data_IF_443902201059
#
_entry.id   IF_443902201059
#
_cell.length_a   1.000
_cell.length_b   1.000
_cell.length_c   1.000
_cell.angle_alpha   90.00
_cell.angle_beta   90.00
_cell.angle_gamma   90.00
#
_symmetry.space_group_name_H-M   'P 1'
#
loop_
_entity.id
_entity.type
_entity.pdbx_description
1 polymer ?
#
# COMPACT_ATOMS: atom_id res chain seq x y z
N UNK A 1 -1.05 44.38 -9.35
CA UNK A 1 -0.51 43.23 -9.41
C UNK A 1 -1.62 42.38 -9.93
N UNK A 2 -0.74 41.65 -11.09
CA UNK A 2 -1.89 40.84 -11.99
C UNK A 2 -1.58 39.40 -10.29
N UNK A 3 -2.53 38.95 -10.37
CA UNK A 3 -2.38 37.28 -9.44
C UNK A 3 -2.34 36.38 -10.51
N UNK A 4 -1.33 35.47 -9.80
CA UNK A 4 -0.65 34.42 -10.70
C UNK A 4 -1.63 33.28 -10.72
N UNK A 5 -1.70 33.26 -11.96
CA UNK A 5 -2.81 31.52 -12.75
C UNK A 5 -1.86 30.27 -12.23
N UNK A 6 -2.44 29.84 -10.61
CA UNK A 6 -1.78 29.00 -10.47
C UNK A 6 -2.23 27.84 -11.43
N UNK A 7 -1.59 26.89 -12.21
CA UNK A 7 -1.57 25.62 -12.94
C UNK A 7 -2.44 24.67 -11.90
N UNK A 8 -3.39 24.33 -12.03
CA UNK A 8 -3.73 23.21 -11.41
C UNK A 8 -4.13 22.22 -12.21
N UNK A 9 -2.67 21.39 -11.97
CA UNK A 9 -1.69 20.23 -12.65
C UNK A 9 -2.60 19.38 -11.89
N UNK A 10 -3.49 18.58 -12.23
CA UNK A 10 -4.03 17.48 -11.94
C UNK A 10 -3.84 16.50 -10.33
N UNK A 11 -4.36 17.17 -9.89
CA UNK A 11 -4.83 16.08 -8.88
C UNK A 11 -5.98 15.18 -9.44
N UNK A 12 -5.50 13.77 -10.32
CA UNK A 12 -6.75 13.18 -10.61
C UNK A 12 -7.52 12.34 -9.30
N UNK A 13 -8.63 11.72 -9.58
CA UNK A 13 -9.50 11.21 -8.86
C UNK A 13 -8.28 10.02 -8.31
N UNK A 14 -8.18 10.09 -7.00
CA UNK A 14 -7.51 8.91 -6.08
C UNK A 14 -8.54 7.99 -6.30
N UNK A 15 -8.51 6.87 -6.89
CA UNK A 15 -8.92 5.17 -6.86
C UNK A 15 -8.13 4.71 -5.16
N UNK A 16 -9.63 5.09 -4.40
CA UNK A 16 -9.40 4.04 -3.30
C UNK A 16 -9.16 2.53 -3.78
N UNK A 17 -8.53 1.93 -3.30
CA UNK A 17 -8.11 0.56 -3.34
C UNK A 17 -9.73 0.03 -2.72
N UNK A 18 -10.65 -0.49 -3.29
CA UNK A 18 -11.80 -1.08 -2.93
C UNK A 18 -11.87 -2.34 -2.17
N UNK A 19 -10.30 -3.24 -2.83
CA UNK A 19 -10.21 -4.83 -2.45
C UNK A 19 -9.25 -4.96 -2.12
N UNK A 20 -8.98 -6.23 -1.42
CA UNK A 20 -8.22 -7.15 -0.81
C UNK A 20 -6.79 -6.86 -1.84
N UNK A 21 -7.30 -7.60 -2.63
CA UNK A 21 -6.36 -8.28 -3.71
C UNK A 21 -5.56 -7.19 -4.47
N UNK A 22 -5.93 -5.84 -4.43
CA UNK A 22 -5.57 -4.54 -4.98
C UNK A 22 -4.69 -3.85 -4.02
N UNK A 23 -4.82 -4.18 -3.00
CA UNK A 23 -4.06 -3.52 -1.75
C UNK A 23 -2.64 -4.46 -2.04
N UNK A 24 -2.87 -5.92 -1.78
CA UNK A 24 -1.56 -6.69 -2.15
C UNK A 24 -0.87 -6.40 -2.89
N UNK A 25 -1.14 -6.36 -4.17
CA UNK A 25 -0.56 -6.20 -5.31
C UNK A 25 0.11 -4.64 -5.04
N UNK A 26 -0.42 -3.67 -4.85
CA UNK A 26 0.13 -2.10 -4.44
C UNK A 26 1.05 -2.62 -3.92
N UNK A 27 1.08 -3.43 -2.34
CA UNK A 27 1.94 -3.09 -1.82
C UNK A 27 3.22 -4.14 -2.01
N UNK A 28 2.83 -5.24 -2.77
CA UNK A 28 4.14 -5.55 -3.63
C UNK A 28 4.91 -4.64 -4.30
N UNK A 29 4.33 -3.97 -5.31
CA UNK A 29 4.59 -2.94 -6.46
C UNK A 29 5.97 -2.01 -4.93
N UNK A 30 5.46 -1.51 -4.08
CA UNK A 30 5.82 -0.85 -3.19
C UNK A 30 7.10 -1.24 -2.81
N UNK A 31 7.02 -2.48 -2.04
CA UNK A 31 8.29 -3.40 -1.59
C UNK A 31 9.82 -3.45 -2.73
N UNK A 32 9.01 -3.75 -4.04
CA UNK A 32 10.32 -4.20 -5.03
C UNK A 32 10.61 -2.92 -5.42
N UNK A 33 9.71 -1.87 -5.26
CA UNK A 33 10.48 -0.03 -5.68
C UNK A 33 11.62 0.13 -4.44
N UNK A 34 11.14 -0.07 -3.27
CA UNK A 34 12.06 0.05 -1.73
C UNK A 34 13.52 -0.88 -1.80
N UNK A 35 13.36 -1.80 -2.58
CA UNK A 35 14.49 -2.88 -2.63
C UNK A 35 15.10 -2.65 -3.88
N UNK A 36 14.45 -2.10 -4.91
CA UNK A 36 15.33 -1.38 -6.04
C UNK A 36 16.15 -0.05 -5.46
N UNK A 37 15.70 0.53 -4.41
CA UNK A 37 16.36 1.94 -4.09
C UNK A 37 17.68 1.44 -3.10
N UNK A 38 16.89 0.05 -2.28
CA UNK A 38 17.94 0.38 -1.34
C UNK A 38 19.37 -0.80 -1.97
N UNK A 39 18.94 -1.54 -2.97
CA UNK A 39 20.15 -2.09 -3.96
C UNK A 39 21.26 -0.68 -4.82
N UNK A 40 20.27 0.11 -5.45
CA UNK A 40 21.06 1.29 -5.83
C UNK A 40 21.60 2.25 -4.91
N UNK A 41 21.41 1.89 -3.58
CA UNK A 41 22.11 2.84 -2.34
C UNK A 41 23.40 2.07 -2.32
N UNK A 42 22.66 0.10 -2.26
CA UNK A 42 24.02 -0.36 -1.58
C UNK A 42 25.04 -0.30 -3.00
N UNK A 43 24.54 -0.64 -3.82
CA UNK A 43 26.10 -0.69 -5.14
C UNK A 43 26.26 0.74 -5.23
N UNK A 44 25.72 1.95 -4.98
CA UNK A 44 26.59 3.14 -4.84
C UNK A 44 27.47 3.17 -3.75
N UNK A 45 27.30 2.55 -2.59
CA UNK A 45 28.22 2.59 -1.18
C UNK A 45 29.04 1.15 -1.65
N UNK A 46 28.84 0.62 -2.09
CA UNK A 46 29.95 -0.82 -2.68
C UNK A 46 30.95 0.11 -3.80
N UNK A 47 30.64 0.55 -4.76
CA UNK A 47 30.95 1.45 -5.56
C UNK A 47 32.06 2.69 -5.24
N UNK A 48 31.91 3.11 -4.20
CA UNK A 48 32.32 4.00 -3.05
C UNK A 48 33.83 3.59 -2.33
N UNK A 49 33.86 2.36 -2.05
CA UNK A 49 34.47 1.58 -1.39
C UNK A 49 35.87 0.79 -2.14
N UNK A 50 35.75 0.63 -3.47
CA UNK A 50 36.26 0.03 -3.95
C UNK A 50 36.73 1.45 -5.89
N UNK A 51 36.66 2.37 -5.66
CA UNK A 51 37.94 3.03 -6.48
C UNK A 51 38.19 4.75 -6.34
N UNK A 52 39.71 4.45 -5.32
CA UNK A 52 40.21 5.71 -4.91
C UNK A 52 41.60 5.06 -5.15
N UNK A 53 42.41 4.92 -6.19
CA UNK A 53 43.41 4.92 -6.49
C UNK A 53 44.36 3.90 -7.70
N UNK A 54 44.30 4.55 -8.74
CA UNK A 54 45.94 4.48 -9.23
C UNK A 54 45.21 3.45 -10.61
N UNK A 55 46.26 4.48 -12.25
CA UNK A 55 46.49 4.09 -13.13
C UNK A 55 45.92 5.00 -14.26
N UNK A 56 46.47 5.80 -15.34
CA UNK A 56 47.48 5.73 -15.40
C UNK A 56 47.51 5.15 -17.07
N UNK A 57 47.96 5.74 -17.92
CA UNK A 57 48.09 5.26 -19.72
C UNK A 57 47.19 3.75 -20.25
N UNK A 58 46.82 4.02 -21.47
CA UNK A 58 46.95 4.60 -22.71
C UNK A 58 45.90 4.21 -23.94
N UNK A 59 45.71 4.92 -24.53
CA UNK A 59 45.55 4.85 -26.28
C UNK A 59 44.92 3.80 -26.74
N UNK A 60 43.92 3.47 -27.94
CA UNK A 60 43.73 5.03 -29.16
C UNK A 60 42.51 5.38 -29.77
N UNK A 61 42.99 5.95 -30.37
CA UNK A 61 42.27 7.19 -31.74
C UNK A 61 42.66 7.87 -31.90
N UNK A 62 43.36 8.49 -33.08
CA UNK A 62 44.18 9.13 -33.45
C UNK A 62 43.15 10.56 -34.38
N UNK A 63 42.96 11.53 -34.25
CA UNK A 63 43.69 12.65 -35.19
C UNK A 63 43.77 14.07 -34.61
N UNK A 64 45.17 14.70 -34.68
CA UNK A 64 45.76 15.53 -35.44
C UNK A 64 44.82 16.92 -34.51
N UNK A 65 45.40 18.19 -34.25
CA UNK A 65 45.21 19.37 -34.52
C UNK A 65 45.76 20.48 -33.00
N UNK A 66 47.30 20.68 -32.90
CA UNK A 66 48.14 21.51 -32.56
C UNK A 66 47.40 22.75 -32.14
N UNK A 67 47.73 22.55 -31.33
CA UNK A 67 47.64 24.28 -30.84
C UNK A 67 48.02 24.55 -29.30
N UNK A 68 49.28 25.21 -28.67
CA UNK A 68 49.75 25.65 -27.71
C UNK A 68 48.76 26.02 -26.62
N UNK A 69 49.19 26.20 -25.75
CA UNK A 69 48.47 26.96 -24.52
C UNK A 69 48.66 26.13 -22.92
N UNK A 70 49.39 27.23 -22.37
CA UNK A 70 50.43 26.64 -20.82
C UNK A 70 49.41 26.27 -19.54
N UNK A 71 49.53 25.14 -19.43
CA UNK A 71 48.50 24.88 -17.97
C UNK A 71 49.10 25.88 -16.80
N UNK A 72 48.05 26.87 -16.34
CA UNK A 72 47.76 27.21 -15.15
C UNK A 72 48.41 26.75 -14.21
N UNK A 73 49.05 26.97 -12.95
CA UNK A 73 49.22 25.70 -12.13
C UNK A 73 48.06 25.73 -11.04
N UNK A 74 47.10 24.81 -10.95
CA UNK A 74 46.08 24.54 -9.94
C UNK A 74 45.86 25.03 -8.53
N UNK A 75 45.41 25.87 -8.06
CA UNK A 75 45.35 25.82 -6.79
C UNK A 75 45.57 25.14 -5.97
N UNK A 76 46.27 24.19 -5.14
CA UNK A 76 45.97 23.35 -4.06
C UNK A 76 45.13 22.99 -3.51
N UNK A 77 43.46 22.24 -3.21
CA UNK A 77 42.07 22.29 -2.47
C UNK A 77 43.00 22.41 -0.81
N UNK A 78 42.72 23.78 -0.61
CA UNK A 78 42.79 24.02 1.25
C UNK A 78 41.59 23.06 1.65
N UNK A 79 42.17 21.89 2.63
CA UNK A 79 41.20 21.79 3.43
C UNK A 79 40.13 21.77 3.79
N UNK A 80 38.55 21.55 3.49
CA UNK A 80 37.75 21.77 3.11
C UNK A 80 37.47 21.98 4.96
N UNK A 81 36.83 22.82 5.36
CA UNK A 81 36.47 23.17 6.72
C UNK A 81 35.48 22.12 7.01
N UNK A 82 35.14 21.50 8.40
CA UNK A 82 34.47 20.64 8.72
C UNK A 82 33.20 20.85 8.76
N UNK A 83 32.36 20.39 7.53
CA UNK A 83 30.92 20.32 7.00
C UNK A 83 29.68 20.60 8.11
N UNK A 84 30.55 20.51 9.52
CA UNK A 84 29.44 20.59 10.51
C UNK A 84 30.20 21.50 11.80
N UNK A 85 29.82 22.33 12.25
CA UNK A 85 30.11 23.02 13.60
C UNK A 85 29.73 21.86 14.27
N UNK A 86 29.95 22.28 15.25
CA UNK A 86 29.58 21.54 17.12
C UNK A 86 28.12 21.42 17.63
N UNK A 87 27.97 23.27 16.90
CA UNK A 87 26.56 24.05 16.80
C UNK A 87 25.29 23.38 16.27
N UNK A 88 26.14 23.06 14.92
CA UNK A 88 25.18 21.94 13.76
C UNK A 88 24.60 20.43 14.68
N UNK A 89 26.15 20.21 15.03
CA UNK A 89 25.53 18.82 15.60
C UNK A 89 24.60 18.68 16.74
N UNK A 90 24.50 19.75 17.28
CA UNK A 90 24.04 20.14 18.62
C UNK A 90 22.08 19.96 18.17
N UNK A 91 21.89 21.18 17.22
CA UNK A 91 20.75 21.35 16.54
C UNK A 91 20.71 19.81 15.40
N UNK A 92 20.87 19.40 14.81
CA UNK A 92 20.91 17.91 14.81
C UNK A 92 20.71 16.79 15.31
N UNK A 93 20.58 16.95 17.12
CA UNK A 93 20.49 15.86 17.54
C UNK A 93 19.19 15.93 18.28
N UNK A 94 19.22 17.42 18.19
CA UNK A 94 17.48 17.94 18.75
C UNK A 94 16.56 17.79 17.75
N UNK A 95 17.09 17.84 16.58
CA UNK A 95 15.79 17.70 15.71
C UNK A 95 15.86 16.03 15.77
N UNK A 96 16.39 14.82 15.85
CA UNK A 96 16.51 13.87 15.82
C UNK A 96 15.88 13.32 16.83
N UNK A 97 15.98 13.98 18.51
CA UNK A 97 15.07 13.33 19.12
C UNK A 97 13.75 14.39 19.13
N UNK A 98 13.55 15.16 18.28
CA UNK A 98 11.90 15.41 17.96
C UNK A 98 11.13 14.44 17.02
N UNK A 99 12.36 14.09 16.52
CA UNK A 99 11.21 13.13 15.24
C UNK A 99 11.36 11.60 15.69
N UNK A 100 12.27 11.03 16.49
CA UNK A 100 11.79 9.86 17.24
C UNK A 100 10.63 10.24 18.68
N UNK A 101 10.63 11.23 18.83
CA UNK A 101 8.94 11.90 19.84
C UNK A 101 7.87 11.62 19.12
N UNK A 102 8.22 12.15 17.89
CA UNK A 102 6.81 12.08 17.07
C UNK A 102 6.56 10.35 16.30
N UNK A 103 7.74 9.69 16.42
CA UNK A 103 7.42 8.41 16.18
C UNK A 103 6.95 7.39 16.95
N UNK A 104 7.42 7.65 18.25
CA UNK A 104 7.06 6.72 19.33
C UNK A 104 5.43 7.16 19.69
N UNK A 105 5.21 8.29 19.81
CA UNK A 105 3.92 9.10 19.35
C UNK A 105 2.83 8.45 18.80
N UNK A 106 3.15 7.77 17.29
CA UNK A 106 2.71 7.44 16.44
C UNK A 106 2.47 6.23 16.73
N UNK A 107 3.62 5.26 16.91
CA UNK A 107 3.69 4.12 17.37
C UNK A 107 2.35 3.78 18.20
N UNK A 108 2.65 4.48 19.23
CA UNK A 108 1.97 3.89 20.52
C UNK A 108 0.55 4.14 20.26
N UNK A 109 -0.27 5.19 19.27
CA UNK A 109 -1.20 5.01 18.89
C UNK A 109 -1.57 4.21 17.91
N UNK A 110 -0.61 3.54 17.04
CA UNK A 110 -1.32 2.42 15.94
C UNK A 110 -1.66 1.27 17.23
N UNK A 111 -0.66 0.82 18.03
CA UNK A 111 -0.71 -0.50 19.02
C UNK A 111 -1.65 -0.21 19.68
N UNK A 112 -2.24 1.11 20.15
CA UNK A 112 -3.26 1.18 21.15
C UNK A 112 -4.56 1.20 19.74
N UNK A 113 -4.84 1.37 18.68
CA UNK A 113 -5.89 1.42 17.68
C UNK A 113 -6.08 -0.04 17.68
N UNK A 114 -5.10 -0.83 17.41
CA UNK A 114 -5.23 -2.17 16.97
C UNK A 114 -4.99 -3.05 17.92
N UNK A 115 -4.85 -2.74 19.24
CA UNK A 115 -5.22 -3.64 20.30
C UNK A 115 -7.13 -3.51 20.51
N UNK A 116 -7.33 -1.94 20.74
CA UNK A 116 -8.90 -1.77 20.69
C UNK A 116 -9.62 -2.50 19.35
N UNK A 117 -9.37 -2.54 18.03
CA UNK A 117 -10.20 -3.71 16.90
C UNK A 117 -9.92 -4.96 16.98
N UNK A 118 -9.32 -5.02 18.18
CA UNK A 118 -8.70 -7.13 18.43
C UNK A 118 -9.79 -7.35 19.33
N UNK A 119 -10.06 -6.49 20.65
CA UNK A 119 -10.99 -6.29 21.18
C UNK A 119 -12.17 -6.31 21.13
N UNK A 120 -12.53 -5.24 20.28
CA UNK A 120 -13.81 -5.28 19.88
C UNK A 120 -14.24 -6.61 18.92
N UNK A 121 -13.27 -7.17 17.83
CA UNK A 121 -13.50 -7.99 17.47
C UNK A 121 -13.84 -9.80 18.04
N UNK A 122 -13.00 -9.84 19.05
CA UNK A 122 -13.56 -10.57 20.37
C UNK A 122 -14.79 -10.69 20.81
N UNK A 123 -15.27 -9.59 20.92
CA UNK A 123 -16.81 -9.07 21.69
C UNK A 123 -17.36 -9.46 21.42
N UNK A 124 -17.47 -9.04 19.99
CA UNK A 124 -17.85 -9.74 18.43
C UNK A 124 -18.53 -11.23 18.09
N UNK A 125 -16.66 -11.76 18.53
CA UNK A 125 -17.05 -13.19 18.23
C UNK A 125 -17.74 -14.15 19.72
N UNK A 126 -17.35 -13.42 21.05
CA UNK A 126 -18.16 -13.91 21.91
C UNK A 126 -19.66 -13.70 21.90
N UNK A 127 -19.96 -12.93 21.67
CA UNK A 127 -21.60 -12.28 21.64
C UNK A 127 -22.31 -13.09 20.37
N UNK A 128 -21.56 -13.24 19.04
CA UNK A 128 -22.46 -14.37 18.17
C UNK A 128 -22.48 -15.89 18.55
N UNK A 129 -21.24 -16.37 19.89
CA UNK A 129 -21.32 -17.44 20.08
C UNK A 129 -22.30 -17.69 21.06
N UNK A 130 -22.99 -16.50 22.06
CA UNK A 130 -23.89 -17.31 23.23
C UNK A 130 -25.25 -16.33 22.10
N UNK A 131 -25.48 -16.21 21.21
CA UNK A 131 -26.85 -16.57 20.67
C UNK A 131 -27.19 -17.67 20.08
N UNK A 132 -26.46 -18.46 19.35
CA UNK A 132 -26.51 -19.78 18.73
C UNK A 132 -26.61 -21.03 20.04
N UNK A 133 -26.86 -21.16 21.64
CA UNK A 133 -26.52 -21.85 21.87
C UNK A 133 -28.16 -22.19 22.77
N UNK A 134 -28.96 -22.24 22.44
CA UNK A 134 -30.53 -22.55 23.20
C UNK A 134 -30.89 -23.37 21.68
N UNK A 135 -31.44 -24.36 21.79
CA UNK A 135 -32.57 -25.31 21.22
C UNK A 135 -32.30 -26.85 21.26
N UNK A 136 -32.70 -27.26 22.09
CA UNK A 136 -34.04 -28.42 21.78
C UNK A 136 -33.61 -29.57 20.84
N UNK A 137 -32.98 -30.72 21.31
CA UNK A 137 -33.28 -31.90 21.10
C UNK A 137 -34.63 -32.45 20.45
N UNK A 138 -34.89 -32.45 19.36
CA UNK A 138 -36.05 -33.17 18.65
C UNK A 138 -36.07 -34.30 17.67
N UNK A 139 -36.23 -35.20 17.14
CA UNK A 139 -35.98 -35.68 15.68
C UNK A 139 -37.08 -35.28 15.46
N UNK A 140 -36.65 -35.54 13.56
CA UNK A 140 -37.66 -35.59 12.67
C UNK A 140 -37.68 -34.89 11.54
N UNK A 141 -37.41 -35.37 10.19
CA UNK A 141 -37.41 -34.39 9.07
C UNK A 141 -36.70 -33.36 8.53
N UNK A 142 -35.90 -33.93 6.90
CA UNK A 142 -35.55 -32.78 6.40
C UNK A 142 -36.74 -31.72 5.91
N UNK A 143 -36.39 -30.79 6.80
CA UNK A 143 -37.18 -29.48 6.55
C UNK A 143 -36.88 -28.56 5.07
N UNK A 144 -37.02 -28.91 4.07
CA UNK A 144 -36.84 -28.08 2.97
C UNK A 144 -36.86 -26.80 3.74
N UNK A 145 -35.80 -26.07 3.39
CA UNK A 145 -35.14 -24.81 4.29
C UNK A 145 -36.23 -23.90 3.36
N UNK A 146 -37.11 -23.34 4.10
CA UNK A 146 -38.02 -22.29 3.46
C UNK A 146 -37.23 -21.00 2.93
N UNK A 147 -36.78 -21.20 2.64
CA UNK A 147 -36.16 -19.71 2.00
C UNK A 147 -37.06 -19.19 1.69
N UNK A 148 -36.50 -17.13 2.60
CA UNK A 148 -37.44 -16.50 2.53
C UNK A 148 -37.85 -16.02 0.81
N UNK A 149 -38.97 -15.66 0.13
CA UNK A 149 -39.03 -14.99 -0.73
C UNK A 149 -38.30 -13.36 -0.62
N UNK A 150 -37.52 -13.39 -2.23
CA UNK A 150 -36.69 -12.06 -1.53
C UNK A 150 -37.12 -10.83 -2.75
N UNK A 151 -37.70 -9.83 -2.39
CA UNK A 151 -38.26 -8.39 -3.34
C UNK A 151 -37.10 -8.08 -4.10
N UNK A 152 -37.85 -7.64 -5.16
CA UNK A 152 -37.14 -6.97 -6.79
C UNK A 152 -36.19 -6.35 -6.05
N UNK A 153 -36.70 -5.22 -4.99
CA UNK A 153 -35.70 -3.90 -4.84
C UNK A 153 -34.75 -4.54 -3.77
N UNK A 154 -35.09 -5.67 -3.22
CA UNK A 154 -33.88 -6.24 -1.96
C UNK A 154 -32.77 -6.54 -2.97
N UNK A 155 -33.07 -7.75 -4.17
CA UNK A 155 -32.39 -8.42 -4.69
C UNK A 155 -31.32 -7.19 -5.49
N UNK A 156 -31.91 -5.88 -5.97
CA UNK A 156 -31.01 -4.94 -6.64
C UNK A 156 -30.02 -3.80 -5.67
N UNK A 157 -30.54 -4.23 -4.34
CA UNK A 157 -29.85 -3.88 -3.21
C UNK A 157 -28.49 -5.01 -2.48
N UNK A 158 -28.92 -5.58 -3.06
CA UNK A 158 -27.54 -6.88 -2.47
C UNK A 158 -26.32 -6.87 -3.27
N UNK A 159 -25.41 -6.69 -1.96
CA UNK A 159 -23.99 -6.96 -2.62
C UNK A 159 -23.76 -8.09 -3.46
N UNK A 160 -22.79 -8.00 -4.77
CA UNK A 160 -22.84 -9.07 -5.29
C UNK A 160 -21.86 -10.24 -4.35
N UNK A 161 -21.95 -10.69 -3.54
CA UNK A 161 -21.43 -11.59 -2.13
C UNK A 161 -22.23 -12.37 -1.64
N UNK A 162 -23.40 -11.15 -1.45
CA UNK A 162 -24.59 -11.64 -0.77
C UNK A 162 -25.33 -12.34 -2.04
N UNK A 163 -25.23 -11.64 -3.14
CA UNK A 163 -26.54 -12.31 -4.27
C UNK A 163 -25.60 -14.30 -4.51
N UNK A 164 -24.55 -13.81 -4.29
CA UNK A 164 -23.49 -15.35 -4.62
C UNK A 164 -24.24 -16.19 -3.42
N UNK A 165 -23.87 -15.91 -2.25
CA UNK A 165 -24.53 -16.97 -0.99
C UNK A 165 -26.13 -17.25 -1.07
N UNK A 166 -26.66 -16.05 -1.74
CA UNK A 166 -28.17 -16.25 -1.93
C UNK A 166 -28.67 -17.34 -3.52
N UNK A 167 -27.46 -17.03 -4.47
CA UNK A 167 -27.91 -18.48 -5.09
C UNK A 167 -27.14 -19.65 -4.75
N UNK A 168 -26.35 -19.59 -3.81
CA UNK A 168 -25.51 -21.17 -3.41
C UNK A 168 -26.70 -21.59 -2.11
N UNK A 169 -27.81 -20.84 -1.86
CA UNK A 169 -28.72 -21.29 -0.83
C UNK A 169 -29.69 -21.98 -1.63
N UNK A 170 -29.74 -21.43 -2.92
CA UNK A 170 -31.01 -21.60 -3.84
C UNK A 170 -30.45 -23.04 -4.76
N UNK A 171 -29.25 -23.33 -4.53
CA UNK A 171 -28.71 -23.93 -5.61
C UNK A 171 -28.52 -24.16 -6.80
N UNK A 172 -28.40 -22.74 -7.58
CA UNK A 172 -28.28 -22.20 -8.44
C UNK A 172 -26.39 -21.85 -8.95
N UNK A 173 -26.38 -21.40 -10.43
CA UNK A 173 -25.12 -21.40 -10.44
C UNK A 173 -24.29 -19.24 -9.84
N UNK A 174 -23.39 -19.73 -9.45
CA UNK A 174 -22.90 -18.56 -8.78
C UNK A 174 -22.04 -17.67 -10.05
N UNK A 175 -21.50 -18.07 -11.22
CA UNK A 175 -20.59 -17.33 -11.90
C UNK A 175 -21.46 -16.21 -12.61
N UNK A 176 -20.59 -15.48 -12.85
CA UNK A 176 -20.55 -14.41 -13.66
C UNK A 176 -20.81 -12.87 -13.18
N UNK A 177 -21.44 -11.82 -13.70
CA UNK A 177 -20.95 -10.55 -13.54
C UNK A 177 -22.47 -10.26 -12.61
N UNK A 178 -22.58 -9.16 -11.87
CA UNK A 178 -23.68 -8.86 -11.08
C UNK A 178 -24.79 -8.85 -11.48
N UNK A 179 -25.24 -7.98 -13.12
CA UNK A 179 -26.00 -8.53 -14.01
C UNK A 179 -26.46 -9.85 -13.66
N UNK A 180 -26.10 -10.96 -13.90
CA UNK A 180 -26.19 -12.09 -14.38
C UNK A 180 -26.43 -12.56 -13.04
N UNK A 181 -25.70 -11.81 -11.80
CA UNK A 181 -26.69 -12.85 -10.84
C UNK A 181 -27.76 -12.32 -10.15
N UNK A 182 -27.75 -11.12 -10.50
CA UNK A 182 -29.04 -10.12 -10.18
C UNK A 182 -30.32 -11.07 -11.20
N UNK A 183 -30.36 -11.44 -12.40
CA UNK A 183 -30.70 -11.77 -13.46
C UNK A 183 -31.66 -13.31 -12.99
N UNK A 184 -30.46 -13.90 -12.81
CA UNK A 184 -30.75 -15.34 -12.17
C UNK A 184 -31.69 -15.41 -10.73
N UNK A 185 -31.26 -14.51 -9.70
CA UNK A 185 -32.25 -14.27 -8.73
C UNK A 185 -33.70 -13.69 -9.11
N UNK A 186 -34.03 -13.22 -10.02
CA UNK A 186 -35.30 -12.71 -10.52
C UNK A 186 -35.62 -13.79 -11.65
N UNK A 187 -35.01 -14.06 -12.05
CA UNK A 187 -36.25 -15.57 -13.06
C UNK A 187 -36.41 -16.50 -12.09
N UNK A 188 -35.65 -16.75 -11.10
CA UNK A 188 -36.16 -18.17 -10.14
C UNK A 188 -37.22 -17.25 -9.37
N UNK A 189 -36.88 -15.98 -8.51
CA UNK A 189 -37.99 -15.67 -7.83
C UNK A 189 -39.78 -15.35 -7.93
N UNK A 190 -39.61 -15.16 -10.01
CA UNK A 190 -40.56 -15.09 -10.83
C UNK A 190 -41.14 -16.26 -11.19
N UNK A 191 -40.00 -17.25 -11.05
CA UNK A 191 -40.88 -19.04 -11.29
C UNK A 191 -41.40 -19.76 -9.85
N UNK A 192 -41.33 -19.00 -8.83
CA UNK A 192 -41.91 -18.82 -7.63
C UNK A 192 -42.53 -18.59 -6.87
#
# INVERSE_FOLDING_TARGET
MARGKFNKRGGGPRLDAENADEIEQRNARLAELEERRTQRRAEEEEDEDEEGGGGDEGAAAEQSGEATSTPAAKPKPEKAAPVTTAEDHKRNMAKLAEVKKRREVAEAKRKAETEAAEQAEEDRKKQAAAVTGDDGKKKKKEKEVKIPKLDKIQIKKMKPAQMKEALKLRGLEIQGNAKALTDRLLKYEAAR
#
